data_IF_243088507209
#
_entry.id   IF_243088507209
#
_cell.length_a   1.000
_cell.length_b   1.000
_cell.length_c   1.000
_cell.angle_alpha   90.00
_cell.angle_beta   90.00
_cell.angle_gamma   90.00
#
_symmetry.space_group_name_H-M   'P 1'
#
loop_
_entity.id
_entity.type
_entity.pdbx_description
1 polymer ?
#
# COMPACT_ATOMS: atom_id res chain seq x y z
N UNK A 1 2.02 22.40 -47.41
CA UNK A 1 2.10 21.07 -47.27
C UNK A 1 1.33 21.20 -45.41
N UNK A 2 0.57 20.12 -45.74
CA UNK A 2 -0.39 20.30 -44.27
C UNK A 2 0.61 19.54 -43.17
N UNK A 3 1.07 19.86 -41.79
CA UNK A 3 1.49 19.20 -40.79
C UNK A 3 0.81 18.22 -40.43
N UNK A 4 0.52 16.86 -40.36
CA UNK A 4 0.54 15.75 -39.26
C UNK A 4 0.46 16.07 -38.01
N UNK A 5 -0.49 16.96 -37.38
CA UNK A 5 -0.12 16.49 -35.97
C UNK A 5 -0.43 14.86 -35.58
N UNK A 6 0.27 14.41 -34.76
CA UNK A 6 0.78 13.01 -34.17
C UNK A 6 -0.78 13.08 -33.62
N UNK A 7 -1.33 12.19 -33.77
CA UNK A 7 -2.41 11.51 -32.59
C UNK A 7 -2.05 11.39 -31.74
N UNK A 8 -2.43 12.07 -30.54
CA UNK A 8 -2.16 11.38 -28.84
C UNK A 8 -3.03 10.13 -28.84
N UNK A 9 -2.18 9.07 -28.82
CA UNK A 9 -2.61 7.57 -28.63
C UNK A 9 -3.35 7.85 -26.66
N UNK A 10 -4.31 7.97 -26.59
CA UNK A 10 -4.57 7.85 -25.38
C UNK A 10 -3.86 6.86 -24.96
N UNK A 11 -3.39 7.23 -23.52
CA UNK A 11 -3.07 5.84 -22.46
C UNK A 11 -3.71 5.17 -22.46
N UNK A 12 -4.20 4.35 -22.80
CA UNK A 12 -4.97 3.53 -22.47
C UNK A 12 -5.00 2.68 -21.62
N UNK A 13 -5.80 2.78 -20.40
CA UNK A 13 -5.87 2.29 -18.79
C UNK A 13 -6.61 1.60 -17.88
N UNK A 14 -7.64 0.83 -19.44
CA UNK A 14 -8.11 -0.10 -19.50
C UNK A 14 -7.43 -1.63 -19.88
N UNK A 15 -6.95 -2.43 -18.46
CA UNK A 15 -6.47 -3.79 -18.93
C UNK A 15 -7.83 -4.65 -18.51
N UNK A 16 -7.59 -6.08 -18.91
CA UNK A 16 -8.44 -7.22 -18.79
C UNK A 16 -8.35 -7.70 -17.33
N UNK A 17 -7.05 -8.06 -17.07
CA UNK A 17 -7.40 -8.51 -15.53
C UNK A 17 -6.54 -7.57 -14.55
N UNK A 18 -6.26 -7.56 -13.11
CA UNK A 18 -5.42 -6.97 -11.84
C UNK A 18 -3.80 -7.17 -12.56
N UNK A 19 -3.16 -9.15 -12.93
CA UNK A 19 -2.42 -9.26 -13.58
C UNK A 19 -1.63 -8.54 -14.18
N UNK A 20 -2.45 -8.46 -15.27
CA UNK A 20 -1.99 -7.74 -16.62
C UNK A 20 -2.00 -6.42 -16.10
N UNK A 21 -2.40 -5.59 -15.57
CA UNK A 21 -2.48 -4.47 -14.98
C UNK A 21 -1.16 -4.19 -13.97
N UNK A 22 -0.46 -5.06 -13.26
CA UNK A 22 0.71 -5.43 -12.67
C UNK A 22 2.16 -5.57 -12.83
N UNK A 23 1.91 -6.23 -14.32
CA UNK A 23 2.88 -6.60 -15.01
C UNK A 23 3.76 -5.70 -15.32
N UNK A 24 5.19 -5.53 -14.84
CA UNK A 24 6.30 -4.98 -15.67
C UNK A 24 6.26 -3.50 -14.71
N UNK A 25 4.78 -3.45 -14.14
CA UNK A 25 5.10 -2.08 -12.87
C UNK A 25 5.79 -2.22 -11.78
N UNK A 26 5.32 -4.06 -11.02
CA UNK A 26 5.91 -4.07 -9.88
C UNK A 26 7.00 -5.00 -9.39
N UNK A 27 7.79 -4.89 -7.87
CA UNK A 27 8.93 -5.06 -7.96
C UNK A 27 9.67 -5.59 -6.75
N UNK A 28 10.52 -6.03 -6.59
CA UNK A 28 10.45 -6.19 -5.44
C UNK A 28 11.21 -5.02 -4.43
N UNK A 29 11.04 -4.64 -3.17
CA UNK A 29 11.45 -3.38 -2.73
C UNK A 29 10.49 -2.77 -2.53
N UNK A 30 8.83 -1.86 -3.89
CA UNK A 30 8.62 -1.34 -3.91
C UNK A 30 7.94 -0.94 -2.74
N UNK A 31 7.51 0.64 -3.00
CA UNK A 31 6.27 1.46 -1.83
C UNK A 31 4.79 1.17 -2.43
N UNK A 32 4.08 0.59 -2.20
CA UNK A 32 2.78 0.39 -2.20
C UNK A 32 2.09 1.01 -0.81
N UNK A 33 1.05 2.06 -1.83
CA UNK A 33 -0.35 3.13 -1.33
C UNK A 33 -1.49 1.62 -1.37
N UNK A 34 -2.12 1.31 -0.30
CA UNK A 34 -2.75 0.51 -0.77
C UNK A 34 -4.10 0.97 0.28
N UNK A 35 -5.47 0.99 -0.70
CA UNK A 35 -6.34 1.31 -0.15
C UNK A 35 -7.23 0.43 0.96
N UNK A 36 -8.32 0.54 2.02
CA UNK A 36 -8.89 -0.13 2.75
C UNK A 36 -9.05 0.33 4.02
N UNK A 37 -9.92 0.21 4.96
CA UNK A 37 -10.04 0.53 6.26
C UNK A 37 -10.89 -1.31 6.86
N UNK A 38 -9.71 -2.12 7.48
CA UNK A 38 -10.45 -3.35 7.23
C UNK A 38 -10.34 -4.03 6.13
N UNK A 39 -11.83 -4.53 5.72
CA UNK A 39 -11.92 -5.26 4.19
C UNK A 39 -12.82 -4.22 3.71
N UNK A 40 -13.28 -3.17 3.90
CA UNK A 40 -13.93 -2.05 3.26
C UNK A 40 -12.77 -1.30 2.21
N UNK A 41 -13.30 -1.48 0.96
CA UNK A 41 -12.70 -0.84 0.07
C UNK A 41 -11.11 -1.47 0.08
N UNK A 42 -10.79 -2.73 0.41
CA UNK A 42 -9.53 -3.08 -0.44
C UNK A 42 -9.50 -3.07 -1.60
N UNK A 43 -8.50 -3.27 -2.22
CA UNK A 43 -8.14 -3.52 -4.01
C UNK A 43 -8.26 -4.58 -3.74
N UNK A 44 -8.97 -6.02 -3.64
CA UNK A 44 -8.58 -7.52 -3.72
C UNK A 44 -8.27 -8.14 -4.78
N UNK A 45 -8.65 -7.75 -6.00
CA UNK A 45 -8.38 -8.31 -7.30
C UNK A 45 -6.41 -8.16 -7.53
N UNK A 46 -6.12 -6.82 -6.92
CA UNK A 46 -4.69 -6.28 -7.31
C UNK A 46 -3.75 -7.42 -6.02
N UNK A 47 -4.37 -7.17 -4.63
CA UNK A 47 -3.56 -7.92 -3.47
C UNK A 47 -3.04 -9.44 -4.03
N UNK A 48 -4.56 -10.09 -4.54
CA UNK A 48 -4.29 -11.54 -4.71
C UNK A 48 -3.48 -11.92 -6.19
N UNK A 49 -3.34 -10.91 -6.87
CA UNK A 49 -2.54 -10.94 -8.35
C UNK A 49 -1.05 -10.46 -8.07
N UNK A 50 -0.80 -9.55 -6.81
CA UNK A 50 0.50 -9.19 -6.48
C UNK A 50 1.33 -10.70 -5.31
N UNK A 51 0.38 -11.32 -4.32
CA UNK A 51 0.41 -12.76 -4.08
C UNK A 51 1.00 -13.66 -4.67
N UNK A 52 0.14 -13.94 -6.37
CA UNK A 52 0.48 -15.11 -7.60
C UNK A 52 1.95 -14.35 -7.73
N UNK A 53 2.18 -13.20 -8.55
CA UNK A 53 3.50 -12.32 -9.00
C UNK A 53 4.75 -12.62 -8.43
N UNK A 54 4.11 -12.90 -6.90
CA UNK A 54 5.82 -13.31 -5.56
C UNK A 54 6.21 -12.40 -5.59
N UNK A 55 6.50 -11.05 -5.72
CA UNK A 55 7.23 -10.06 -5.53
C UNK A 55 7.41 -9.92 -3.85
N UNK A 56 8.77 -9.75 -3.45
CA UNK A 56 9.10 -9.55 -2.00
C UNK A 56 9.78 -7.98 -1.24
N UNK A 57 9.70 -8.42 -0.17
CA UNK A 57 9.95 -7.11 0.37
C UNK A 57 9.38 -5.57 -0.04
N UNK A 58 8.66 -5.80 0.28
CA UNK A 58 7.10 -4.33 0.04
C UNK A 58 7.20 -4.00 1.40
N UNK A 59 7.25 -2.57 0.91
CA UNK A 59 6.37 -1.62 1.87
C UNK A 59 5.17 -1.55 2.02
N UNK A 60 4.25 -1.62 2.78
CA UNK A 60 2.47 -1.07 2.48
C UNK A 60 2.35 0.09 3.20
N UNK A 61 2.08 0.93 2.68
CA UNK A 61 0.71 2.39 3.49
C UNK A 61 -0.26 2.06 3.45
N UNK A 62 -1.01 1.60 4.20
CA UNK A 62 -2.13 1.54 4.73
C UNK A 62 -2.88 1.55 6.22
N UNK A 63 -4.50 1.75 6.26
CA UNK A 63 -4.88 2.26 7.56
C UNK A 63 -4.48 0.55 8.26
N UNK A 64 -4.56 -0.48 8.06
CA UNK A 64 -4.22 -1.69 8.20
C UNK A 64 -3.95 -2.80 7.23
N UNK A 65 -3.75 -4.28 7.54
CA UNK A 65 -3.27 -5.38 6.68
C UNK A 65 -4.70 -6.19 6.94
N UNK A 66 -5.88 -5.48 6.57
CA UNK A 66 -7.21 -6.25 6.85
C UNK A 66 -7.26 -7.18 7.75
N UNK A 67 -7.71 -8.07 7.78
CA UNK A 67 -7.80 -9.76 9.14
C UNK A 67 -6.64 -10.84 8.26
N UNK A 68 -6.42 -11.81 8.95
CA UNK A 68 -6.09 -12.81 8.70
C UNK A 68 -6.85 -13.92 7.59
N UNK A 69 -6.17 -13.96 6.23
CA UNK A 69 -6.47 -14.38 5.35
C UNK A 69 -6.77 -13.71 4.00
N UNK A 70 -7.21 -12.76 4.23
CA UNK A 70 -7.68 -11.38 3.51
C UNK A 70 -7.13 -10.56 3.33
N UNK A 71 -7.15 -9.38 2.69
CA UNK A 71 -6.84 -8.62 2.28
C UNK A 71 -5.25 -8.21 2.38
N UNK A 72 -4.71 -7.58 2.79
CA UNK A 72 -3.09 -7.19 2.82
C UNK A 72 -2.70 -8.89 4.12
N UNK A 73 -3.53 -9.04 4.49
CA UNK A 73 -3.22 -10.33 5.23
C UNK A 73 -2.64 -11.69 4.63
N UNK A 74 -3.28 -11.56 3.61
CA UNK A 74 -2.40 -12.39 2.41
C UNK A 74 -1.31 -12.44 2.13
N UNK A 75 -0.65 -10.94 1.81
CA UNK A 75 0.65 -10.65 1.61
C UNK A 75 1.65 -10.60 3.01
N UNK A 76 0.69 -10.76 4.00
CA UNK A 76 1.54 -10.96 5.30
C UNK A 76 2.04 -12.36 5.49
N UNK A 77 1.34 -13.37 5.63
CA UNK A 77 1.63 -14.52 5.31
C UNK A 77 2.29 -15.04 4.56
N UNK A 78 2.93 -14.87 3.83
CA UNK A 78 3.45 -14.98 1.83
C UNK A 78 4.56 -14.56 2.64
N UNK A 79 4.60 -13.78 3.14
CA UNK A 79 6.22 -12.86 3.58
C UNK A 79 6.54 -12.04 2.84
N UNK A 80 5.55 -11.71 1.93
CA UNK A 80 5.85 -10.63 0.80
C UNK A 80 6.15 -9.23 1.12
N UNK A 81 5.32 -8.61 2.32
CA UNK A 81 5.80 -7.55 3.02
C UNK A 81 6.48 -7.19 4.08
N UNK A 82 7.55 -6.53 3.81
CA UNK A 82 8.72 -6.43 5.28
C UNK A 82 8.08 -5.25 5.95
N UNK A 83 7.69 -4.35 5.17
CA UNK A 83 7.77 -3.26 6.70
C UNK A 83 6.09 -2.08 6.13
N UNK A 84 5.16 -2.40 7.00
CA UNK A 84 3.91 -1.88 7.47
C UNK A 84 4.41 -0.52 8.03
N UNK A 85 3.60 0.40 7.04
CA UNK A 85 2.98 2.01 7.03
C UNK A 85 1.69 2.19 8.16
N UNK A 86 1.47 2.13 8.69
CA UNK A 86 0.13 1.56 9.35
C UNK A 86 -0.64 2.16 10.69
N UNK A 87 -1.71 2.47 10.92
CA UNK A 87 -2.67 3.48 11.74
C UNK A 87 -2.50 2.41 12.88
N UNK A 88 -3.29 1.28 12.39
CA UNK A 88 -3.64 -0.04 13.03
C UNK A 88 -3.18 -1.00 12.64
N UNK A 89 -3.02 -1.91 14.05
CA UNK A 89 -2.76 -3.69 13.85
C UNK A 89 -4.30 -4.13 13.54
N UNK A 90 -5.24 -3.42 14.10
CA UNK A 90 -6.32 -4.40 13.51
C UNK A 90 -6.40 -5.99 14.62
N UNK A 91 -7.45 -6.92 13.70
CA UNK A 91 -8.20 -8.30 14.23
C UNK A 91 -7.28 -8.99 13.23
N UNK A 92 -5.71 -8.73 13.18
CA UNK A 92 -5.03 -9.48 12.10
C UNK A 92 -3.88 -10.28 13.19
N UNK A 93 -4.18 -11.90 13.76
CA UNK A 93 -3.47 -12.24 14.40
C UNK A 93 -1.86 -12.17 13.51
N UNK A 94 -1.85 -12.81 12.76
CA UNK A 94 -0.59 -13.26 12.01
C UNK A 94 -0.02 -11.54 11.83
N UNK A 95 -0.22 -10.34 11.67
CA UNK A 95 0.46 -8.79 11.43
C UNK A 95 0.83 -9.15 13.31
N UNK A 96 0.37 -9.37 14.19
CA UNK A 96 0.64 -8.54 15.58
C UNK A 96 1.67 -9.78 16.11
N UNK A 97 1.30 -11.06 15.33
CA UNK A 97 2.55 -11.93 15.50
C UNK A 97 3.81 -11.19 15.00
N UNK A 98 3.96 -11.06 14.09
CA UNK A 98 5.25 -10.86 12.73
C UNK A 98 5.77 -9.20 13.41
N UNK A 99 5.03 -8.44 13.79
CA UNK A 99 5.18 -7.22 14.66
C UNK A 99 6.02 -7.93 15.92
N UNK A 100 5.24 -8.28 16.87
CA UNK A 100 5.99 -8.70 18.25
C UNK A 100 7.39 -9.83 18.38
N UNK A 101 7.11 -10.69 17.49
CA UNK A 101 8.57 -10.83 16.68
C UNK A 101 9.37 -10.04 16.46
N UNK A 102 9.27 -9.15 15.81
CA UNK A 102 10.57 -8.81 14.73
C UNK A 102 10.54 -9.11 13.46
N UNK A 103 9.76 -9.73 12.58
CA UNK A 103 9.50 -10.50 11.63
C UNK A 103 9.02 -9.22 10.83
N UNK A 104 8.80 -8.27 11.09
CA UNK A 104 7.43 -7.12 10.34
C UNK A 104 8.11 -6.08 10.75
N UNK A 105 8.75 -5.36 10.14
CA UNK A 105 9.07 -3.74 10.54
C UNK A 105 7.59 -3.05 10.40
N UNK A 106 7.21 -2.25 11.49
CA UNK A 106 6.37 -1.28 11.64
C UNK A 106 6.47 -0.12 12.33
N UNK A 107 5.92 1.03 11.16
CA UNK A 107 5.58 2.19 11.21
C UNK A 107 4.44 2.85 11.54
N UNK A 108 3.87 2.94 12.86
CA UNK A 108 2.51 3.58 13.26
C UNK A 108 2.37 4.95 12.96
N UNK A 109 1.74 5.23 12.20
CA UNK A 109 1.51 7.08 11.97
C UNK A 109 -0.41 7.07 12.34
N UNK A 110 -0.91 8.13 12.56
CA UNK A 110 -2.14 8.26 12.93
C UNK A 110 -2.59 8.26 11.68
N UNK A 111 -4.13 7.82 11.46
CA UNK A 111 -4.64 7.75 10.25
C UNK A 111 -4.76 8.85 9.52
N UNK A 112 -4.96 10.16 9.65
CA UNK A 112 -5.36 11.78 9.39
C UNK A 112 -3.93 11.84 8.73
N UNK A 113 -2.97 11.38 10.34
CA UNK A 113 -1.43 12.35 9.33
C UNK A 113 -1.03 11.02 8.42
N UNK A 114 -1.02 9.90 8.41
CA UNK A 114 -0.89 8.87 6.84
C UNK A 114 -1.33 9.33 5.62
N UNK A 115 -3.03 9.82 5.64
CA UNK A 115 -3.27 10.39 4.50
C UNK A 115 -2.41 11.76 4.21
N UNK A 116 -2.17 12.54 4.87
CA UNK A 116 -2.02 14.16 4.94
C UNK A 116 0.15 13.81 4.22
N UNK A 117 0.75 12.57 4.64
CA UNK A 117 1.76 12.40 4.67
C UNK A 117 1.65 12.18 2.99
N UNK A 118 0.54 11.44 2.45
CA UNK A 118 0.15 10.70 0.89
C UNK A 118 -0.04 11.93 0.30
N UNK A 119 -0.69 12.58 0.96
CA UNK A 119 -1.02 13.90 -0.18
C UNK A 119 0.02 15.07 -0.18
N UNK A 120 0.85 15.66 1.10
CA UNK A 120 2.01 16.08 1.07
C UNK A 120 3.27 15.77 -0.04
N UNK A 121 3.06 14.35 0.17
CA UNK A 121 4.34 13.52 -0.74
C UNK A 121 3.48 13.93 -2.59
N UNK A 122 2.45 13.55 -2.65
CA UNK A 122 1.99 14.03 -4.07
C UNK A 122 2.23 15.26 -4.80
N UNK A 123 1.61 16.12 -3.80
CA UNK A 123 1.99 17.79 -4.19
C UNK A 123 3.31 18.26 -3.71
N UNK A 124 4.32 17.64 -3.42
CA UNK A 124 5.75 18.09 -3.29
C UNK A 124 5.65 18.99 -2.32
N UNK A 125 5.37 18.42 -1.41
CA UNK A 125 5.20 19.11 -0.16
C UNK A 125 5.97 18.58 1.17
N UNK A 126 7.54 18.89 1.44
CA UNK A 126 8.14 18.36 2.20
C UNK A 126 8.37 17.77 3.74
N UNK A 127 6.87 18.68 4.25
CA UNK A 127 6.82 18.16 5.52
C UNK A 127 5.56 19.48 5.84
N UNK A 128 4.72 19.28 7.01
CA UNK A 128 4.03 19.66 7.35
C UNK A 128 3.44 19.39 8.72
N UNK A 129 2.90 20.81 9.86
CA UNK A 129 2.54 20.08 11.10
C UNK A 129 1.11 19.91 11.71
N UNK A 130 1.06 18.75 12.20
CA UNK A 130 -0.19 18.36 12.91
C UNK A 130 -0.16 18.35 14.52
N UNK A 131 -1.78 18.69 14.88
CA UNK A 131 -1.80 18.38 15.80
C UNK A 131 -1.86 17.27 16.64
N UNK A 132 -2.09 16.41 16.03
CA UNK A 132 -2.01 14.60 16.26
C UNK A 132 -0.75 14.92 16.62
N UNK A 133 -1.13 13.13 17.76
CA UNK A 133 0.16 13.12 18.93
C UNK A 133 0.91 14.03 19.84
N UNK A 134 0.08 15.03 19.60
CA UNK A 134 1.29 16.22 20.68
C UNK A 134 0.62 15.67 22.01
N UNK A 135 2.00 15.63 22.74
CA UNK A 135 2.05 14.98 23.99
C UNK A 135 2.00 13.30 24.38
N UNK A 136 1.64 12.89 23.41
CA UNK A 136 1.91 11.43 22.78
C UNK A 136 3.22 11.30 22.61
N UNK A 137 3.74 9.18 22.69
CA UNK A 137 4.79 8.94 22.21
C UNK A 137 4.57 8.89 20.49
N UNK A 138 3.91 9.46 20.14
CA UNK A 138 4.03 8.89 18.84
C UNK A 138 4.92 10.38 18.24
#
# INVERSE_FOLDING_TARGET
>A
MATVVPSQRGLNKLYPDARTALEGIVRDGMLLAVGGFGLCGIPEALIQALREIGVRNLTAASNNAGVDGWGLGVLLESRQIKKMISSYVGENAEFERQFLTGELEVEFSPQGTLAERMRAGGAGIPGFYTRTGVGTMI
#
